data_IF_024979852545
#
_entry.id   IF_024979852545
#
_cell.length_a   1.000
_cell.length_b   1.000
_cell.length_c   1.000
_cell.angle_alpha   90.00
_cell.angle_beta   90.00
_cell.angle_gamma   90.00
#
_symmetry.space_group_name_H-M   'P 1'
#
loop_
_entity.id
_entity.type
_entity.pdbx_description
1 polymer ?
#
# COMPACT_ATOMS: atom_id res chain seq x y z
N UNK A 1 24.67 -0.22 10.27
CA UNK A 1 24.64 -1.06 8.88
C UNK A 1 24.89 -0.23 7.75
N UNK A 2 26.32 -0.70 7.52
CA UNK A 2 27.28 0.00 6.18
C UNK A 2 26.30 0.24 4.99
N UNK A 3 26.08 -1.22 4.58
CA UNK A 3 25.68 -1.41 3.66
C UNK A 3 25.02 -0.69 2.42
N UNK A 4 23.91 0.26 3.24
CA UNK A 4 23.11 1.05 2.29
C UNK A 4 23.23 2.60 3.07
N UNK A 5 24.33 3.69 2.41
CA UNK A 5 24.02 4.77 3.07
C UNK A 5 22.81 5.81 2.37
N UNK A 6 21.74 6.06 2.73
CA UNK A 6 20.78 7.00 2.32
C UNK A 6 20.07 6.50 0.73
N UNK A 7 20.09 4.83 1.18
CA UNK A 7 19.19 4.65 -0.22
C UNK A 7 17.82 5.51 -0.93
N UNK A 8 18.18 5.81 -1.78
CA UNK A 8 16.95 6.64 -2.78
C UNK A 8 15.63 5.87 -2.73
N UNK A 9 14.55 6.25 -2.81
CA UNK A 9 13.30 5.91 -3.67
C UNK A 9 13.57 5.48 -4.92
N UNK A 10 13.22 3.95 -4.83
CA UNK A 10 13.62 3.01 -6.37
C UNK A 10 12.75 3.59 -7.05
N UNK A 11 11.47 3.77 -7.06
CA UNK A 11 10.20 4.96 -7.62
C UNK A 11 10.70 5.97 -8.53
N UNK A 12 10.91 6.21 -9.24
CA UNK A 12 11.37 7.68 -10.75
C UNK A 12 9.79 8.40 -10.48
N UNK A 13 10.15 9.74 -10.17
CA UNK A 13 9.02 10.74 -9.99
C UNK A 13 9.87 12.53 -9.69
N UNK A 14 9.20 13.31 -9.83
CA UNK A 14 9.67 14.65 -9.78
C UNK A 14 8.38 15.68 -8.98
N UNK A 15 7.31 14.85 -8.51
CA UNK A 15 6.36 15.56 -7.85
C UNK A 15 5.61 14.86 -7.06
N UNK A 16 5.01 15.01 -5.52
CA UNK A 16 4.48 14.16 -4.88
C UNK A 16 3.38 13.54 -5.77
N UNK A 17 2.36 14.02 -6.21
CA UNK A 17 1.48 13.51 -7.39
C UNK A 17 1.51 12.56 -7.95
N UNK A 18 3.22 12.67 -8.82
CA UNK A 18 3.91 11.74 -9.68
C UNK A 18 4.36 10.62 -8.62
N UNK A 19 4.57 10.89 -7.55
CA UNK A 19 5.11 9.57 -6.46
C UNK A 19 3.79 8.92 -6.07
N UNK A 20 3.14 9.55 -5.43
CA UNK A 20 1.48 8.76 -5.30
C UNK A 20 0.82 7.86 -5.85
N UNK A 21 0.73 8.32 -7.87
CA UNK A 21 0.61 7.33 -8.50
C UNK A 21 1.90 6.74 -9.22
N UNK A 22 2.67 6.87 -8.68
CA UNK A 22 3.41 5.38 -8.76
C UNK A 22 3.58 4.19 -7.76
N UNK A 23 3.39 4.87 -6.32
CA UNK A 23 3.20 3.93 -5.42
C UNK A 23 2.32 3.13 -5.16
N UNK A 24 0.80 3.72 -5.94
CA UNK A 24 -0.19 3.33 -6.23
C UNK A 24 -0.01 1.58 -7.31
N UNK A 25 1.06 2.42 -8.60
CA UNK A 25 0.89 1.60 -9.57
C UNK A 25 2.40 0.32 -9.15
N UNK A 26 3.04 0.28 -8.15
CA UNK A 26 4.15 -0.64 -7.44
C UNK A 26 3.37 -1.35 -6.86
N UNK A 27 1.74 -1.59 -6.09
CA UNK A 27 1.29 -2.63 -5.68
C UNK A 27 1.17 -3.87 -6.54
N UNK A 28 1.47 -4.79 -6.22
CA UNK A 28 1.89 -6.03 -6.50
C UNK A 28 2.86 -5.84 -8.43
N UNK A 29 3.55 -5.17 -8.16
CA UNK A 29 4.67 -4.82 -9.29
C UNK A 29 5.63 -4.86 -8.64
N UNK A 30 6.59 -4.93 -10.05
CA UNK A 30 7.99 -4.15 -10.11
C UNK A 30 8.47 -2.88 -9.90
N UNK A 31 8.98 -2.58 -8.61
CA UNK A 31 9.45 -1.05 -9.14
C UNK A 31 10.55 -0.30 -10.46
N UNK A 32 10.38 -1.26 -11.52
CA UNK A 32 11.36 -1.54 -12.92
C UNK A 32 10.35 -1.08 -13.88
N UNK A 33 9.02 -1.98 -13.68
CA UNK A 33 8.00 -2.16 -14.54
C UNK A 33 7.24 -0.72 -14.56
N UNK A 34 7.17 -0.23 -13.28
CA UNK A 34 6.43 1.02 -13.15
C UNK A 34 7.41 2.17 -13.76
N UNK A 35 8.71 2.34 -13.31
CA UNK A 35 9.66 3.07 -14.15
C UNK A 35 10.01 3.47 -15.65
N UNK A 36 9.42 1.86 -16.45
CA UNK A 36 8.95 1.87 -17.70
C UNK A 36 8.02 2.71 -17.90
N UNK A 37 6.87 2.40 -17.48
CA UNK A 37 5.56 2.86 -17.79
C UNK A 37 4.86 4.25 -17.57
N UNK A 38 6.02 4.84 -15.86
CA UNK A 38 5.41 6.40 -15.55
C UNK A 38 5.75 6.96 -16.50
N UNK A 39 6.85 7.46 -17.10
CA UNK A 39 7.55 8.16 -18.28
C UNK A 39 6.05 8.98 -18.71
N UNK A 40 5.65 7.75 -19.63
CA UNK A 40 4.45 7.87 -20.75
C UNK A 40 3.30 8.53 -20.06
N UNK A 41 3.20 7.80 -18.60
CA UNK A 41 1.65 8.04 -18.01
C UNK A 41 2.18 9.68 -17.99
N UNK A 42 3.22 10.08 -17.42
CA UNK A 42 3.26 11.53 -16.50
C UNK A 42 3.53 12.81 -17.81
N UNK A 43 3.97 12.04 -18.77
CA UNK A 43 3.98 12.76 -20.29
C UNK A 43 2.85 13.04 -20.41
N UNK A 44 1.45 12.47 -20.28
CA UNK A 44 0.15 12.59 -20.95
C UNK A 44 -0.57 13.39 -19.45
N UNK A 45 -0.32 13.39 -18.54
CA UNK A 45 -0.85 13.28 -17.44
C UNK A 45 0.37 14.10 -16.28
N UNK A 46 0.63 14.81 -16.59
CA UNK A 46 2.14 15.43 -15.01
C UNK A 46 1.18 15.66 -13.39
N UNK A 47 0.16 15.59 -13.54
CA UNK A 47 -0.61 16.41 -12.26
C UNK A 47 -1.87 16.08 -12.12
N UNK A 48 -2.59 16.42 -11.16
CA UNK A 48 -4.02 15.77 -10.27
C UNK A 48 -5.01 16.13 -11.30
N UNK A 49 -5.00 17.49 -12.14
CA UNK A 49 -5.76 18.51 -12.87
C UNK A 49 -5.68 17.25 -14.06
N UNK A 50 -5.32 17.18 -14.72
CA UNK A 50 -4.65 16.52 -16.10
C UNK A 50 -5.30 15.08 -16.00
N UNK A 51 -4.48 14.58 -14.56
CA UNK A 51 -4.95 12.82 -14.83
C UNK A 51 -6.00 12.65 -14.23
N UNK A 52 -7.27 13.72 -13.71
CA UNK A 52 -8.73 13.81 -13.92
C UNK A 52 -9.37 13.98 -14.67
N UNK A 53 -8.96 15.13 -15.86
CA UNK A 53 -9.60 15.07 -16.98
C UNK A 53 -9.54 13.80 -17.94
N UNK A 54 -8.67 12.68 -17.51
CA UNK A 54 -8.49 11.29 -18.22
C UNK A 54 -9.56 10.67 -18.52
N UNK A 55 -10.27 10.28 -19.33
CA UNK A 55 -10.59 8.88 -19.16
C UNK A 55 -9.90 7.71 -18.55
N UNK A 56 -10.96 6.99 -18.12
CA UNK A 56 -9.91 5.47 -17.15
C UNK A 56 -9.57 5.07 -18.01
N UNK A 57 -10.51 4.54 -19.63
CA UNK A 57 -10.05 3.77 -20.45
C UNK A 57 -8.50 3.96 -20.85
N UNK A 58 -7.97 5.20 -21.45
CA UNK A 58 -6.87 6.04 -21.75
C UNK A 58 -5.93 5.18 -20.43
N UNK A 59 -5.98 5.59 -19.24
CA UNK A 59 -4.93 5.28 -18.09
C UNK A 59 -4.90 4.41 -18.39
N UNK A 60 -5.99 3.36 -18.23
CA UNK A 60 -5.64 1.64 -18.31
C UNK A 60 -4.81 1.70 -20.10
N UNK A 61 -5.21 1.86 -21.12
CA UNK A 61 -4.23 1.73 -21.87
C UNK A 61 -2.67 1.84 -21.87
N UNK A 62 -2.76 2.82 -20.96
CA UNK A 62 -1.13 2.89 -20.77
C UNK A 62 -0.34 2.05 -20.21
N UNK A 63 -1.03 1.60 -18.80
CA UNK A 63 -0.95 1.06 -17.78
C UNK A 63 -1.19 -0.20 -17.80
N UNK A 64 -1.17 -1.40 -18.95
CA UNK A 64 -2.10 -2.29 -19.39
C UNK A 64 -1.19 -3.14 -18.95
N UNK A 65 0.09 -3.00 -19.06
CA UNK A 65 1.11 -4.44 -18.77
C UNK A 65 1.48 -4.29 -17.07
N UNK A 66 0.72 -3.43 -16.27
CA UNK A 66 0.85 -3.28 -14.99
C UNK A 66 -0.43 -4.51 -14.45
N UNK A 67 -0.30 -5.43 -13.70
CA UNK A 67 -1.20 -6.06 -12.80
C UNK A 67 -2.17 -5.00 -12.16
N UNK A 68 -3.14 -5.62 -12.14
CA UNK A 68 -4.87 -5.21 -11.82
C UNK A 68 -5.05 -3.72 -12.25
N UNK A 69 -4.55 -3.49 -13.44
CA UNK A 69 -4.17 -2.31 -14.36
C UNK A 69 -6.13 -1.64 -14.52
N UNK A 70 -6.87 -2.05 -14.32
CA UNK A 70 -8.45 -2.22 -14.64
C UNK A 70 -8.82 -1.72 -13.58
N UNK A 71 -8.22 -2.10 -12.19
CA UNK A 71 -8.46 -1.49 -11.27
C UNK A 71 -7.62 0.21 -10.69
N UNK A 72 -6.60 -0.23 -11.19
CA UNK A 72 -5.52 0.72 -10.89
C UNK A 72 -6.31 2.07 -11.29
N UNK A 73 -6.37 1.74 -12.49
CA UNK A 73 -7.04 3.07 -13.49
C UNK A 73 -7.72 3.49 -13.46
N UNK A 74 -8.98 3.05 -12.25
CA UNK A 74 -10.09 3.12 -11.63
C UNK A 74 -9.31 4.01 -10.79
N UNK A 75 -8.50 3.70 -10.11
CA UNK A 75 -8.56 4.35 -8.87
C UNK A 75 -7.85 5.64 -8.57
N UNK A 76 -6.35 5.55 -9.81
CA UNK A 76 -5.74 6.54 -10.34
C UNK A 76 -7.10 8.03 -10.77
N UNK A 77 -8.12 7.59 -11.31
CA UNK A 77 -8.37 8.80 -12.00
C UNK A 77 -9.74 8.97 -10.83
N UNK A 78 -10.08 8.49 -10.01
CA UNK A 78 -11.06 8.80 -8.49
C UNK A 78 -10.31 9.39 -7.59
N UNK A 79 -8.77 8.73 -7.86
CA UNK A 79 -7.93 9.72 -6.82
C UNK A 79 -7.41 11.25 -7.48
N UNK A 80 -7.33 10.63 -8.42
CA UNK A 80 -7.12 12.75 -8.76
C UNK A 80 -8.22 13.19 -9.08
N UNK A 81 -9.36 12.89 -9.08
CA UNK A 81 -11.06 13.72 -9.34
C UNK A 81 -10.83 14.19 -7.78
N UNK A 82 -10.93 13.47 -6.77
CA UNK A 82 -11.07 13.92 -5.41
C UNK A 82 -9.81 14.65 -4.79
N UNK A 83 -8.48 14.79 -5.76
CA UNK A 83 -7.77 15.45 -4.99
C UNK A 83 -7.37 17.05 -5.54
N UNK A 84 -8.82 17.41 -6.89
CA UNK A 84 -8.91 18.41 -7.51
C UNK A 84 -9.84 18.97 -6.94
N UNK A 85 -11.11 18.09 -6.32
CA UNK A 85 -12.34 18.61 -5.74
C UNK A 85 -12.06 19.16 -4.42
N UNK A 86 -11.59 18.24 -3.39
CA UNK A 86 -11.69 18.21 -2.07
C UNK A 86 -9.89 18.98 -1.53
N UNK A 87 -8.82 19.39 -2.16
CA UNK A 87 -7.42 19.50 -1.68
C UNK A 87 -6.83 20.83 -2.69
N UNK A 88 -7.41 20.90 -4.13
CA UNK A 88 -6.90 22.09 -4.74
C UNK A 88 -5.83 21.33 -5.86
N UNK A 89 -6.14 20.21 -5.71
CA UNK A 89 -5.22 19.35 -6.73
C UNK A 89 -3.52 18.89 -6.10
N UNK A 90 -3.38 19.33 -4.87
CA UNK A 90 -2.63 19.17 -4.28
C UNK A 90 -2.91 17.36 -3.34
N UNK A 91 -1.85 16.44 -3.11
CA UNK A 91 -1.18 15.84 -2.15
C UNK A 91 -1.02 16.09 -0.71
N UNK A 92 -1.81 15.92 0.20
CA UNK A 92 -2.36 15.83 1.43
C UNK A 92 -0.98 15.12 1.97
N UNK A 93 -0.75 15.99 2.92
CA UNK A 93 0.07 15.23 4.00
C UNK A 93 -0.10 15.18 5.18
N UNK A 94 -0.78 14.59 5.55
CA UNK A 94 -1.36 13.58 6.70
C UNK A 94 -2.61 12.38 6.10
N UNK A 95 -2.41 11.11 7.36
CA UNK A 95 -2.87 9.83 7.26
C UNK A 95 -4.31 9.92 6.57
N UNK A 96 -5.33 10.46 7.53
CA UNK A 96 -6.73 10.70 7.26
C UNK A 96 -6.70 10.95 5.94
N UNK A 97 -6.40 11.85 5.39
CA UNK A 97 -6.41 12.94 4.42
C UNK A 97 -5.74 11.66 3.23
N UNK A 98 -4.82 11.05 3.24
CA UNK A 98 -4.43 10.34 2.07
C UNK A 98 -5.37 8.72 2.36
N UNK A 99 -5.45 8.19 3.10
CA UNK A 99 -6.11 7.08 3.81
C UNK A 99 -8.09 6.88 3.01
N UNK A 100 -8.19 8.38 2.78
CA UNK A 100 -9.84 8.52 2.01
C UNK A 100 -9.45 8.56 0.46
N UNK A 101 -7.88 8.51 -0.07
CA UNK A 101 -8.37 8.61 -1.78
C UNK A 101 -8.07 6.84 -2.33
N UNK A 102 -8.89 7.05 -3.42
CA UNK A 102 -9.09 5.82 -3.88
C UNK A 102 -7.56 4.92 -4.17
N UNK A 103 -7.54 3.39 -3.95
CA UNK A 103 -6.26 3.02 -4.32
C UNK A 103 -5.03 2.77 -3.10
N UNK A 104 -5.30 4.37 -2.03
CA UNK A 104 -4.73 4.29 -0.96
C UNK A 104 -5.01 3.46 0.04
N UNK A 105 -4.23 2.66 0.78
CA UNK A 105 -4.16 1.98 2.19
C UNK A 105 -3.11 2.19 3.32
N UNK A 106 -3.11 2.23 4.63
CA UNK A 106 -2.12 3.09 5.15
C UNK A 106 -0.89 2.69 5.33
N UNK A 107 -0.09 1.51 4.53
CA UNK A 107 1.16 1.38 4.17
C UNK A 107 1.68 2.20 2.66
N UNK A 108 0.62 2.92 1.86
CA UNK A 108 0.76 3.24 0.80
C UNK A 108 1.00 5.26 1.25
N UNK A 109 0.32 5.56 2.16
CA UNK A 109 0.01 6.36 2.89
C UNK A 109 1.19 7.52 3.51
N UNK A 110 1.78 6.02 4.09
CA UNK A 110 3.21 5.75 5.24
C UNK A 110 4.01 6.32 4.16
N UNK A 111 4.64 5.66 2.95
CA UNK A 111 5.22 5.83 1.88
C UNK A 111 5.41 6.98 1.40
N UNK A 112 4.38 7.81 0.87
CA UNK A 112 3.98 8.76 0.35
C UNK A 112 4.86 10.18 1.92
N UNK A 113 3.97 9.42 3.02
CA UNK A 113 4.18 10.50 4.02
C UNK A 113 5.95 10.69 4.36
N UNK A 114 6.95 9.85 4.47
CA UNK A 114 8.24 9.61 4.39
C UNK A 114 8.69 10.15 2.86
N UNK A 115 8.42 9.80 2.15
CA UNK A 115 9.25 10.37 1.16
C UNK A 115 9.21 11.13 0.74
N UNK A 116 7.85 11.96 0.60
CA UNK A 116 7.68 12.74 -0.20
C UNK A 116 7.56 14.67 1.08
N UNK A 117 7.34 13.71 1.69
CA UNK A 117 6.61 15.25 3.07
C UNK A 117 8.34 14.80 4.44
N UNK A 118 9.00 14.16 3.87
CA UNK A 118 9.68 13.33 5.37
C UNK A 118 9.54 13.47 7.01
N UNK A 119 7.59 13.05 7.05
CA UNK A 119 7.43 12.53 8.19
C UNK A 119 7.73 11.39 8.21
N UNK A 120 8.14 11.11 9.51
CA UNK A 120 9.05 10.20 10.31
C UNK A 120 7.72 9.01 10.11
N UNK A 121 8.13 8.00 9.34
CA UNK A 121 7.04 6.90 9.53
C UNK A 121 7.61 5.99 9.06
N UNK A 122 7.09 4.04 9.72
CA UNK A 122 7.95 3.31 9.31
C UNK A 122 7.15 2.20 8.33
N UNK A 123 6.82 2.54 7.32
CA UNK A 123 5.94 1.58 6.88
C UNK A 123 6.19 0.13 6.75
N UNK A 124 5.72 -1.02 7.42
CA UNK A 124 6.22 -2.69 7.05
C UNK A 124 5.63 -3.03 5.97
N UNK A 125 6.74 -4.11 5.09
CA UNK A 125 6.01 -4.58 3.65
C UNK A 125 6.28 -5.86 4.03
N UNK A 126 6.48 -6.58 3.03
CA UNK A 126 6.41 -8.16 2.69
C UNK A 126 7.76 -8.20 3.25
N UNK A 127 9.05 -7.73 2.95
CA UNK A 127 10.33 -7.61 3.15
C UNK A 127 10.65 -7.69 4.74
N UNK A 128 10.40 -6.57 5.20
CA UNK A 128 10.37 -5.52 6.79
C UNK A 128 9.72 -7.08 7.69
N UNK A 129 8.63 -7.48 7.38
CA UNK A 129 7.59 -8.15 7.97
C UNK A 129 8.55 -9.34 8.36
N UNK A 130 8.88 -9.99 7.11
CA UNK A 130 9.83 -11.04 7.49
C UNK A 130 10.72 -11.16 8.17
N UNK A 131 11.84 -9.85 7.32
CA UNK A 131 13.38 -10.23 7.89
C UNK A 131 13.34 -9.29 9.69
N UNK A 132 12.15 -8.84 9.94
CA UNK A 132 12.26 -8.47 11.51
C UNK A 132 11.37 -9.99 12.47
N UNK A 133 10.78 -10.92 11.74
CA UNK A 133 10.65 -12.19 12.05
C UNK A 133 11.68 -13.01 12.22
N UNK A 134 12.62 -13.07 10.95
CA UNK A 134 13.95 -14.03 11.21
C UNK A 134 14.97 -13.14 11.79
N UNK A 135 14.75 -12.15 12.30
CA UNK A 135 15.78 -11.84 13.01
C UNK A 135 15.57 -11.47 14.81
N UNK A 136 14.37 -12.48 14.98
CA UNK A 136 13.88 -12.28 16.39
C UNK A 136 13.24 -10.55 16.76
N UNK A 137 13.14 -9.82 15.99
CA UNK A 137 12.57 -7.81 16.50
C UNK A 137 11.24 -8.30 17.04
N UNK A 138 10.56 -9.36 16.16
CA UNK A 138 9.20 -9.49 16.52
C UNK A 138 8.37 -10.81 16.21
N UNK A 139 7.72 -10.91 17.40
CA UNK A 139 6.71 -12.78 17.20
C UNK A 139 5.25 -11.88 15.90
N UNK A 140 5.34 -10.81 16.00
CA UNK A 140 4.01 -10.15 15.24
C UNK A 140 3.70 -11.31 14.29
N UNK A 141 2.19 -11.37 14.63
CA UNK A 141 1.58 -12.53 13.50
C UNK A 141 0.62 -11.57 12.12
N UNK A 142 0.71 -10.38 12.19
CA UNK A 142 0.55 -9.53 11.40
C UNK A 142 1.52 -8.21 11.05
N UNK A 143 1.29 -7.52 9.80
CA UNK A 143 1.87 -5.93 9.71
C UNK A 143 2.01 -5.17 10.66
N UNK A 144 1.07 -4.78 11.05
CA UNK A 144 0.56 -3.79 12.13
C UNK A 144 1.18 -4.06 13.50
N UNK A 145 0.98 -5.69 13.95
CA UNK A 145 2.21 -5.74 15.38
C UNK A 145 3.39 -5.59 14.65
N UNK A 146 3.70 -5.95 13.75
CA UNK A 146 5.30 -5.62 13.46
C UNK A 146 5.62 -4.32 13.57
N UNK A 147 4.59 -3.46 12.94
CA UNK A 147 5.58 -2.33 12.43
C UNK A 147 4.63 -1.57 14.22
N UNK A 148 4.03 -1.40 15.63
CA UNK A 148 4.43 -1.38 16.39
C UNK A 148 5.89 -1.62 17.29
N UNK A 149 6.14 -2.81 17.03
CA UNK A 149 7.19 -3.33 17.63
C UNK A 149 8.50 -2.60 16.97
N UNK A 150 8.70 -2.68 15.90
CA UNK A 150 9.43 -1.99 15.26
C UNK A 150 10.07 -0.35 15.88
N UNK A 151 8.86 -0.15 15.58
CA UNK A 151 8.57 1.58 16.15
C UNK A 151 9.14 1.88 17.73
N UNK A 152 8.98 0.72 18.18
CA UNK A 152 9.26 0.76 19.83
C UNK A 152 11.43 0.72 19.73
N UNK A 153 11.21 -0.73 18.95
CA UNK A 153 12.73 -0.74 19.24
C UNK A 153 14.02 0.19 18.50
N UNK A 154 13.52 1.24 17.22
CA UNK A 154 14.11 1.82 16.44
C UNK A 154 13.78 3.67 17.00
N UNK A 155 14.66 4.07 17.36
CA UNK A 155 14.48 5.74 17.25
C UNK A 155 13.67 6.36 16.13
N UNK A 156 12.91 7.12 16.09
CA UNK A 156 12.00 7.63 15.32
C UNK A 156 12.70 8.49 14.12
N UNK A 157 13.72 9.43 14.22
CA UNK A 157 14.63 9.97 13.62
C UNK A 157 15.47 9.22 12.49
N UNK A 158 15.34 7.80 12.80
CA UNK A 158 16.28 6.78 11.92
C UNK A 158 15.08 5.87 11.00
N UNK A 159 13.55 5.85 11.09
CA UNK A 159 12.66 5.00 10.41
C UNK A 159 12.77 5.17 9.13
N UNK A 160 12.35 6.27 8.59
CA UNK A 160 12.53 6.59 6.99
C UNK A 160 13.97 5.75 6.17
N UNK A 161 15.14 6.03 6.86
CA UNK A 161 16.30 5.55 6.18
C UNK A 161 16.18 4.46 6.60
N UNK A 162 15.70 3.50 7.86
CA UNK A 162 16.44 2.03 7.77
C UNK A 162 15.25 1.77 7.33
N UNK A 163 13.87 2.19 6.81
CA UNK A 163 12.84 1.33 6.19
C UNK A 163 13.36 0.76 4.95
N UNK A 164 14.52 1.89 4.11
CA UNK A 164 14.43 1.48 2.92
C UNK A 164 16.28 0.50 2.78
N UNK A 165 16.33 0.51 3.86
CA UNK A 165 17.61 -0.25 4.26
C UNK A 165 17.09 -1.56 4.18
N UNK A 166 16.71 -2.09 4.83
CA UNK A 166 16.30 -3.64 5.13
C UNK A 166 15.04 -3.76 4.02
N UNK A 167 14.57 -2.84 3.08
CA UNK A 167 13.96 -3.65 1.75
C UNK A 167 15.31 -4.05 0.64
N UNK A 168 16.17 -2.71 0.90
CA UNK A 168 16.91 -3.70 -0.25
C UNK A 168 17.59 -4.42 0.15
N UNK A 169 18.29 -4.49 1.42
CA UNK A 169 18.85 -5.67 2.12
C UNK A 169 17.73 -7.55 1.98
N UNK A 170 16.81 -6.81 2.07
CA UNK A 170 15.60 -7.89 1.85
C UNK A 170 15.71 -8.33 0.53
N UNK A 171 15.71 -7.51 -0.31
CA UNK A 171 16.18 -7.75 -1.74
C UNK A 171 17.35 -8.56 -2.76
N UNK A 172 18.00 -8.06 -2.31
CA UNK A 172 19.63 -8.36 -2.28
C UNK A 172 19.89 -9.47 -1.75
N UNK A 173 19.72 -9.72 -0.29
CA UNK A 173 20.80 -10.65 0.17
C UNK A 173 19.90 -11.38 0.92
N UNK A 174 18.53 -11.17 1.40
CA UNK A 174 17.51 -11.78 1.94
C UNK A 174 16.32 -11.77 1.57
N UNK A 175 16.40 -12.77 0.52
CA UNK A 175 15.36 -13.36 -0.44
C UNK A 175 14.34 -14.14 0.63
N UNK A 176 13.41 -14.26 0.36
CA UNK A 176 12.05 -15.18 0.45
C UNK A 176 12.35 -17.10 0.52
N UNK A 177 12.75 -16.98 -0.64
CA UNK A 177 13.31 -18.16 -1.29
C UNK A 177 13.68 -18.34 -2.62
N UNK A 178 15.01 -19.18 -3.03
CA UNK A 178 15.71 -19.57 -1.58
C UNK A 178 16.63 -18.83 -0.78
N UNK A 179 16.23 -19.03 0.43
CA UNK A 179 17.56 -18.70 1.25
C UNK A 179 18.22 -19.22 1.96
N UNK A 180 19.81 -18.87 2.21
CA UNK A 180 21.05 -19.69 2.94
C UNK A 180 20.97 -18.42 3.77
N UNK A 181 20.80 -18.89 5.08
CA UNK A 181 20.77 -18.07 6.50
C UNK A 181 22.76 -18.29 6.31
N UNK A 182 22.89 -19.18 6.50
CA UNK A 182 24.64 -19.18 6.66
C UNK A 182 25.63 -18.08 5.86
N UNK A 183 24.91 -17.86 4.39
CA UNK A 183 25.85 -17.37 3.84
C UNK A 183 25.00 -15.52 3.53
N UNK A 184 24.37 -15.05 4.47
CA UNK A 184 23.45 -14.15 4.72
C UNK A 184 23.71 -13.12 5.81
N UNK A 185 24.40 -11.65 5.37
CA UNK A 185 25.69 -11.28 6.37
C UNK A 185 24.73 -10.60 7.63
N UNK A 186 23.50 -10.52 7.75
CA UNK A 186 22.83 -10.85 8.71
C UNK A 186 22.09 -11.98 9.74
N UNK A 187 21.67 -12.53 8.69
CA UNK A 187 21.08 -13.98 9.03
C UNK A 187 22.25 -15.05 10.07
N UNK A 188 23.48 -15.06 9.54
CA UNK A 188 24.56 -15.84 10.09
C UNK A 188 24.32 -15.47 11.70
N UNK A 189 24.08 -14.59 12.14
CA UNK A 189 24.58 -14.27 13.70
C UNK A 189 23.45 -13.77 14.06
N UNK A 190 22.14 -13.32 13.60
CA UNK A 190 20.79 -12.72 13.65
C UNK A 190 19.62 -13.55 13.73
N UNK A 191 19.67 -14.96 13.45
CA UNK A 191 18.56 -15.43 12.50
C UNK A 191 18.18 -16.49 14.36
N UNK A 192 16.44 -16.19 13.99
CA UNK A 192 16.23 -17.17 15.64
C UNK A 192 15.80 -18.48 14.67
N UNK A 193 16.18 -19.52 15.40
CA UNK A 193 15.53 -20.75 14.81
C UNK A 193 14.09 -21.04 14.52
N UNK A 194 13.59 -21.80 13.46
CA UNK A 194 13.86 -22.49 12.63
C UNK A 194 15.10 -22.48 11.16
N UNK A 195 15.52 -21.36 11.32
CA UNK A 195 16.27 -21.44 10.18
C UNK A 195 17.48 -21.86 9.68
N UNK A 196 17.58 -22.45 10.80
CA UNK A 196 18.83 -23.64 10.69
C UNK A 196 18.80 -24.96 10.38
N UNK A 197 17.51 -24.93 8.82
CA UNK A 197 18.18 -26.10 7.97
C UNK A 197 18.63 -25.53 6.46
N UNK A 198 19.13 -26.23 5.61
CA UNK A 198 19.17 -26.14 4.28
C UNK A 198 18.00 -26.44 3.88
N UNK A 199 17.52 -25.80 3.02
CA UNK A 199 15.73 -26.38 2.18
C UNK A 199 14.91 -25.64 2.78
N UNK A 200 14.60 -25.04 3.82
CA UNK A 200 13.57 -24.83 4.81
C UNK A 200 12.78 -23.15 3.94
N UNK A 201 11.85 -23.49 3.04
CA UNK A 201 11.07 -22.10 2.80
C UNK A 201 10.34 -21.58 3.56
N UNK A 202 10.12 -20.85 4.22
CA UNK A 202 9.15 -20.73 5.53
C UNK A 202 7.25 -20.45 4.49
N UNK A 203 6.43 -21.37 5.34
CA UNK A 203 4.85 -21.05 5.65
C UNK A 203 4.39 -22.08 4.79
N UNK A 204 3.67 -22.86 5.34
CA UNK A 204 2.39 -23.16 4.99
C UNK A 204 2.28 -22.78 6.48
N UNK A 205 1.45 -22.24 6.70
CA UNK A 205 0.45 -22.39 7.98
C UNK A 205 -0.59 -23.25 8.35
N UNK A 206 -0.85 -24.00 9.38
CA UNK A 206 -1.73 -24.85 9.77
C UNK A 206 -1.26 -26.62 9.46
N UNK A 207 -0.78 -26.32 11.21
CA UNK A 207 -0.41 -27.52 11.98
C UNK A 207 -0.07 -27.15 13.37
N UNK A 208 -0.51 -26.41 14.17
CA UNK A 208 -0.62 -26.26 15.55
C UNK A 208 -0.67 -27.46 16.85
N UNK A 209 0.26 -28.58 16.52
CA UNK A 209 0.47 -29.22 17.18
C UNK A 209 1.21 -29.28 18.58
N UNK A 210 1.03 -28.57 19.84
CA UNK A 210 1.95 -28.80 21.06
C UNK A 210 1.99 -29.78 21.27
N UNK A 211 2.57 -30.22 21.97
CA UNK A 211 2.81 -31.17 22.83
C UNK A 211 3.43 -30.10 24.52
N UNK A 212 2.28 -30.68 25.12
CA UNK A 212 2.34 -29.76 26.75
C UNK A 212 1.68 -31.30 27.46
N UNK A 213 3.07 -32.04 28.11
CA UNK A 213 2.68 -32.36 29.73
C UNK A 213 3.16 -33.58 30.42
N UNK A 214 4.20 -33.76 30.58
CA UNK A 214 4.56 -34.81 31.85
C UNK A 214 3.48 -34.52 33.02
N UNK A 215 3.02 -35.21 33.85
CA UNK A 215 2.85 -36.43 34.05
C UNK A 215 2.18 -36.82 35.65
N UNK A 216 1.16 -38.58 35.19
CA UNK A 216 1.21 -39.24 36.08
C UNK A 216 0.18 -38.68 37.39
N UNK A 217 -0.88 -39.40 38.09
CA UNK A 217 -0.81 -41.06 37.91
C UNK A 217 -2.42 -41.89 37.82
N UNK A 218 -2.45 -42.89 37.70
CA UNK A 218 -3.85 -44.05 37.21
C UNK A 218 -4.99 -43.98 38.18
N UNK A 219 -6.30 -44.35 38.01
CA UNK A 219 -6.90 -45.29 38.57
C UNK A 219 -7.62 -45.26 37.29
N UNK A 220 -8.32 -46.28 37.15
CA UNK A 220 -9.54 -47.42 37.09
C UNK A 220 -10.53 -47.29 36.47
N UNK A 221 -11.30 -47.91 35.94
CA UNK A 221 -12.63 -48.62 35.31
C UNK A 221 -13.57 -48.29 34.32
N UNK A 222 -13.55 -49.07 33.40
CA UNK A 222 -15.05 -49.45 32.57
C UNK A 222 -15.84 -49.07 32.03
N UNK A 223 -16.33 -49.17 30.59
CA UNK A 223 -17.86 -49.39 30.42
C UNK A 223 -18.39 -48.79 29.16
N UNK A 224 -18.26 -48.94 28.11
CA UNK A 224 -19.25 -48.81 27.07
C UNK A 224 -20.42 -47.91 26.55
N UNK A 225 -20.33 -48.01 25.03
CA UNK A 225 -21.19 -47.36 24.25
C UNK A 225 -22.61 -47.10 23.91
N UNK A 226 -23.42 -46.97 22.79
CA UNK A 226 -23.55 -45.44 22.57
C UNK A 226 -24.70 -45.33 22.39
N UNK A 227 -25.28 -44.13 22.10
CA UNK A 227 -26.26 -43.38 20.57
C UNK A 227 -27.81 -43.21 21.47
N UNK A 228 -28.34 -42.11 20.88
CA UNK A 228 -29.37 -41.92 19.58
C UNK A 228 -29.86 -40.34 19.59
N UNK A 229 -29.67 -40.25 18.60
CA UNK A 229 -30.11 -39.05 17.88
C UNK A 229 -32.03 -38.95 18.05
N UNK A 230 -31.71 -37.58 17.37
CA UNK A 230 -33.34 -36.69 17.10
C UNK A 230 -33.11 -35.06 17.36
N UNK A 231 -34.08 -34.14 16.52
CA UNK A 231 -34.79 -34.51 15.35
C UNK A 231 -34.57 -32.71 14.95
N UNK A 232 -34.99 -32.46 13.66
CA UNK A 232 -35.45 -30.92 13.09
C UNK A 232 -36.85 -31.00 13.77
N UNK A 233 -37.49 -29.63 13.69
CA UNK A 233 -38.19 -28.81 12.02
C UNK A 233 -37.99 -27.65 11.62
N UNK A 234 -37.87 -27.02 10.47
CA UNK A 234 -38.45 -26.32 9.70
C UNK A 234 -39.24 -25.10 9.96
N UNK A 235 -39.01 -24.00 9.39
CA UNK A 235 -39.63 -23.05 8.62
C UNK A 235 -40.21 -22.22 8.93
N UNK A 236 -40.37 -20.91 8.27
CA UNK A 236 -40.93 -20.19 7.35
C UNK A 236 -40.37 -18.31 7.19
N UNK A 237 -39.94 -18.25 6.23
CA UNK A 237 -40.89 -17.04 5.20
C UNK A 237 -41.00 -15.65 5.32
N UNK A 238 -40.44 -14.43 4.88
CA UNK A 238 -40.56 -13.34 4.31
C UNK A 238 -42.19 -12.71 4.55
N UNK A 239 -42.05 -11.62 4.44
CA UNK A 239 -42.71 -11.06 3.46
C UNK A 239 -42.06 -9.12 3.30
N UNK A 240 -42.04 -8.73 2.39
CA UNK A 240 -42.20 -6.89 1.54
C UNK A 240 -42.58 -6.44 2.00
N UNK A 241 -42.08 -4.75 1.49
CA UNK A 241 -42.98 -3.99 1.31
C UNK A 241 -41.49 -2.24 1.41
N UNK A 242 -41.32 -1.90 0.38
CA UNK A 242 -41.76 -1.01 -1.29
C UNK A 242 -42.13 0.61 -0.43
N UNK A 243 -41.45 1.20 -0.87
CA UNK A 243 -41.74 2.90 -0.97
C UNK A 243 -40.36 3.55 -1.10
N UNK A 244 -39.79 4.70 -1.55
CA UNK A 244 -40.58 5.77 -2.64
C UNK A 244 -39.72 6.64 -3.25
N UNK A 245 -39.83 6.81 -4.27
CA UNK A 245 -38.72 8.09 -4.78
C UNK A 245 -39.14 9.10 -4.61
N UNK A 246 -38.25 10.03 -4.57
CA UNK A 246 -38.21 11.62 -4.29
C UNK A 246 -37.11 11.91 -5.86
N UNK A 247 -37.41 12.81 -6.46
CA UNK A 247 -36.48 13.33 -7.61
C UNK A 247 -37.36 15.30 -7.45
N UNK A 248 -36.17 15.92 -7.30
CA UNK A 248 -36.28 17.06 -8.17
C UNK A 248 -35.20 17.84 -8.60
N UNK A 249 -35.10 18.22 -10.13
CA UNK A 249 -34.58 18.92 -10.86
C UNK A 249 -34.04 20.29 -10.32
N UNK A 250 -32.79 20.26 -10.95
CA UNK A 250 -32.15 21.84 -10.98
C UNK A 250 -32.82 22.94 -11.98
N UNK A 251 -32.80 24.14 -11.99
CA UNK A 251 -32.50 25.24 -13.24
C UNK A 251 -30.94 25.26 -13.34
N UNK A 252 -30.67 25.48 -14.87
CA UNK A 252 -29.51 26.09 -15.46
C UNK A 252 -30.20 27.70 -15.22
N UNK A 253 -29.09 28.29 -15.35
CA UNK A 253 -28.89 29.35 -15.76
C UNK A 253 -27.95 29.65 -16.67
N UNK A 254 -27.52 29.92 -17.99
CA UNK A 254 -26.92 30.14 -19.03
C UNK A 254 -26.85 31.66 -19.07
N UNK A 255 -25.53 32.44 -19.29
CA UNK A 255 -25.18 33.60 -19.97
C UNK A 255 -24.17 34.74 -19.40
N UNK A 256 -23.48 34.73 -20.13
CA UNK A 256 -22.71 35.84 -20.79
C UNK A 256 -21.16 35.26 -21.00
N UNK A 257 -20.76 35.47 -22.62
CA UNK A 257 -19.91 35.49 -23.35
C UNK A 257 -20.44 37.03 -24.40
N UNK A 258 -19.22 38.33 -23.92
CA UNK A 258 -19.00 39.46 -24.76
C UNK A 258 -17.68 39.77 -24.46
N UNK A 259 -16.88 39.70 -25.28
CA UNK A 259 -15.87 40.29 -26.15
C UNK A 259 -15.98 41.59 -26.40
N UNK A 260 -14.74 42.28 -26.01
CA UNK A 260 -14.40 43.51 -26.06
C UNK A 260 -12.85 43.72 -26.18
N UNK A 261 -12.34 43.87 -27.68
CA UNK A 261 -11.62 44.36 -28.17
C UNK A 261 -11.99 45.44 -28.94
N UNK A 262 -10.96 46.56 -28.46
CA UNK A 262 -10.61 47.69 -29.30
C UNK A 262 -9.42 48.60 -28.68
N UNK A 263 -8.49 48.69 -30.03
CA UNK A 263 -8.06 49.70 -30.20
C UNK A 263 -6.24 49.90 -29.45
N UNK A 264 -5.22 50.14 -30.03
CA UNK A 264 -4.57 50.97 -30.90
C UNK A 264 -4.61 52.66 -30.25
N UNK A 265 -3.66 52.72 -29.77
CA UNK A 265 -2.82 53.85 -30.48
C UNK A 265 -1.24 54.53 -29.80
N UNK A 266 -0.07 54.20 -30.32
CA UNK A 266 0.76 55.24 -30.59
C UNK A 266 1.41 56.61 -28.89
N UNK A 267 2.27 56.29 -29.15
CA UNK A 267 3.61 57.32 -28.66
C UNK A 267 3.92 57.18 -27.83
N UNK A 268 4.95 57.31 -27.04
CA UNK A 268 6.72 58.16 -27.90
C UNK A 268 7.77 58.33 -26.94
N UNK A 269 8.78 58.64 -27.72
CA UNK A 269 9.88 58.87 -26.95
C UNK A 269 11.00 57.93 -26.37
N UNK A 270 11.70 57.36 -26.69
CA UNK A 270 13.47 58.04 -26.81
C UNK A 270 13.44 58.90 -25.52
N UNK A 271 14.41 58.53 -24.70
CA UNK A 271 15.46 59.09 -24.40
C UNK A 271 16.18 58.22 -23.54
N UNK A 272 17.69 58.54 -23.72
CA UNK A 272 18.96 58.16 -23.11
C UNK A 272 19.21 56.73 -22.38
#
# INVERSE_FOLDING_TARGET
MALYEDPPCPLDYQTPFQLLVAVILSAQSTDKKVNEITPALFALAPDAQAMAALEVSYIEAVIKQIGLAPTKAKNISNMSKRLVEVHGGEVPGTFEELEQLAGVGHKTASVVLAVAFKVATFPVDTHIHRLAQRWGLTSGKNVEQSEADLKVLFREETWNPLHLRIIYFGREHCKAAPHDPTVCPICMWAAVPPFHRPGSSPLKAGQSGLPRKLSQPATTTVGSAPQSAQAKPVSRKRPTMAGKAVEVVAPVSEGALAAETVALRKGRQRRK
#
